data_IF_237598799334
#
_entry.id   IF_237598799334
#
_cell.length_a   1.000
_cell.length_b   1.000
_cell.length_c   1.000
_cell.angle_alpha   90.00
_cell.angle_beta   90.00
_cell.angle_gamma   90.00
#
_symmetry.space_group_name_H-M   'P 1'
#
loop_
_entity.id
_entity.type
_entity.pdbx_description
1 polymer ?
#
# COMPACT_ATOMS: atom_id res chain seq x y z
N UNK A 1 25.95 -66.55 48.34
CA UNK A 1 24.88 -67.03 47.45
C UNK A 1 25.20 -65.50 46.54
N UNK A 2 25.44 -65.35 45.49
CA UNK A 2 25.12 -64.47 44.19
C UNK A 2 24.12 -64.45 44.16
N UNK A 3 23.01 -63.28 43.60
CA UNK A 3 21.91 -63.45 42.92
C UNK A 3 22.58 -62.60 41.28
N UNK A 4 22.70 -63.25 40.05
CA UNK A 4 23.03 -62.50 39.04
C UNK A 4 21.39 -61.79 38.48
N UNK A 5 21.79 -60.80 38.42
CA UNK A 5 20.64 -59.86 37.19
C UNK A 5 20.98 -60.18 35.96
N UNK A 6 20.27 -60.58 34.68
CA UNK A 6 20.22 -60.50 33.45
C UNK A 6 19.68 -59.08 33.40
N UNK A 7 20.18 -58.42 32.75
CA UNK A 7 19.79 -57.01 31.97
C UNK A 7 18.96 -57.67 30.52
N UNK A 8 17.92 -57.41 30.40
CA UNK A 8 17.56 -57.90 29.18
C UNK A 8 17.36 -56.50 28.22
N UNK A 9 18.51 -56.83 27.29
CA UNK A 9 18.54 -55.72 26.15
C UNK A 9 17.12 -55.81 24.79
N UNK A 10 16.89 -54.73 24.72
CA UNK A 10 15.79 -54.51 23.92
C UNK A 10 16.41 -54.74 22.61
N UNK A 11 16.63 -55.23 21.60
CA UNK A 11 17.39 -54.26 19.81
C UNK A 11 16.44 -53.39 19.52
N UNK A 12 17.87 -52.48 19.90
CA UNK A 12 17.50 -50.88 19.19
C UNK A 12 16.95 -50.99 17.40
N UNK A 13 15.41 -50.35 17.56
CA UNK A 13 14.33 -50.68 16.31
C UNK A 13 15.11 -49.73 14.81
N UNK A 14 16.16 -49.93 14.04
CA UNK A 14 16.91 -49.38 13.49
C UNK A 14 16.11 -48.71 12.59
N UNK A 15 15.93 -46.89 12.89
CA UNK A 15 15.48 -46.16 12.04
C UNK A 15 15.55 -46.18 10.49
N UNK A 16 15.02 -46.45 9.76
CA UNK A 16 15.61 -46.77 8.60
C UNK A 16 15.63 -45.18 7.87
N UNK A 17 16.38 -44.78 7.21
CA UNK A 17 16.23 -43.19 7.20
C UNK A 17 15.25 -43.23 5.62
N UNK A 18 14.88 -42.75 6.34
CA UNK A 18 13.58 -42.46 4.40
C UNK A 18 14.30 -40.84 4.08
N UNK A 19 15.21 -41.19 2.99
CA UNK A 19 16.12 -40.67 2.27
C UNK A 19 15.52 -40.59 0.75
N UNK A 20 14.11 -39.89 1.03
CA UNK A 20 13.59 -39.27 0.00
C UNK A 20 13.00 -38.11 0.00
N UNK A 21 14.04 -36.83 -0.97
CA UNK A 21 13.75 -35.98 -0.30
C UNK A 21 12.52 -35.10 -1.16
N UNK A 22 11.66 -35.49 -0.30
CA UNK A 22 10.84 -35.01 -1.21
C UNK A 22 10.50 -33.23 -0.99
N UNK A 23 10.15 -32.92 -2.44
CA UNK A 23 10.36 -31.33 -1.87
C UNK A 23 9.40 -30.28 -1.16
N UNK A 24 9.66 -29.34 -0.87
CA UNK A 24 9.33 -28.56 -0.53
C UNK A 24 7.67 -28.42 -0.84
N UNK A 25 5.95 -27.96 -0.45
CA UNK A 25 5.31 -27.98 -1.26
C UNK A 25 4.69 -26.10 -1.49
N UNK A 26 5.64 -25.31 -1.15
CA UNK A 26 5.47 -24.10 -1.47
C UNK A 26 3.82 -23.83 -1.39
N UNK A 27 3.55 -23.92 -0.31
CA UNK A 27 1.82 -23.63 -0.12
C UNK A 27 2.30 -22.40 0.57
N UNK A 28 3.40 -21.68 0.89
CA UNK A 28 3.50 -20.09 1.58
C UNK A 28 2.81 -19.40 0.57
N UNK A 29 3.76 -19.94 -1.07
CA UNK A 29 3.70 -18.42 -1.73
C UNK A 29 2.36 -18.36 -2.72
N UNK A 30 1.36 -19.86 -2.25
CA UNK A 30 0.07 -19.53 -2.85
C UNK A 30 -0.93 -18.46 -2.55
N UNK A 31 -0.45 -18.75 -0.54
CA UNK A 31 -1.06 -17.85 0.05
C UNK A 31 -0.55 -16.60 -0.21
N UNK A 32 0.61 -16.40 -0.17
CA UNK A 32 0.89 -14.90 -0.71
C UNK A 32 0.49 -14.14 -1.97
N UNK A 33 0.74 -15.22 -3.00
CA UNK A 33 -0.45 -15.16 -4.39
C UNK A 33 -1.91 -14.73 -4.14
N UNK A 34 -2.53 -15.07 -3.04
CA UNK A 34 -3.68 -14.38 -2.48
C UNK A 34 -3.75 -13.08 -1.94
N UNK A 35 -2.51 -12.93 -1.45
CA UNK A 35 -2.83 -11.82 -0.83
C UNK A 35 -2.26 -10.45 -1.40
N UNK A 36 -1.26 -10.71 -2.76
CA UNK A 36 -1.42 -9.80 -3.67
C UNK A 36 -2.48 -9.69 -4.48
N UNK A 37 -3.14 -10.56 -5.01
CA UNK A 37 -4.97 -10.31 -5.90
C UNK A 37 -5.57 -9.88 -4.35
N UNK A 38 -5.76 -9.60 -3.18
CA UNK A 38 -6.25 -8.96 -2.27
C UNK A 38 -5.81 -7.61 -2.06
N UNK A 39 -4.50 -7.23 -2.11
CA UNK A 39 -4.05 -6.29 -2.20
C UNK A 39 -4.20 -5.61 -3.65
N UNK A 40 -4.19 -5.78 -4.71
CA UNK A 40 -4.25 -5.55 -5.63
C UNK A 40 -5.74 -5.13 -6.43
N UNK A 41 -6.93 -6.03 -5.65
CA UNK A 41 -8.26 -5.48 -5.63
C UNK A 41 -8.61 -4.57 -5.02
N UNK A 42 -8.35 -4.50 -3.82
CA UNK A 42 -8.25 -3.20 -2.72
C UNK A 42 -8.20 -1.82 -3.64
N UNK A 43 -6.95 -2.12 -3.98
CA UNK A 43 -6.61 -0.69 -4.80
C UNK A 43 -7.40 -0.29 -6.55
N UNK A 44 -7.69 -1.55 -6.84
CA UNK A 44 -9.03 -1.57 -8.24
C UNK A 44 -10.21 -0.53 -7.70
N UNK A 45 -10.54 -1.01 -6.54
CA UNK A 45 -11.94 -0.77 -5.84
C UNK A 45 -11.57 0.82 -5.25
N UNK A 46 -10.69 1.32 -4.74
CA UNK A 46 -10.34 2.59 -4.57
C UNK A 46 -10.10 3.62 -5.69
N UNK A 47 -9.57 3.27 -6.84
CA UNK A 47 -9.44 4.01 -7.83
C UNK A 47 -10.87 3.72 -8.94
N UNK A 48 -11.67 3.24 -8.58
CA UNK A 48 -13.05 2.83 -9.43
C UNK A 48 -13.65 4.12 -8.93
N UNK A 49 -13.85 4.14 -8.09
CA UNK A 49 -14.30 6.18 -7.50
C UNK A 49 -13.97 7.17 -8.44
N UNK A 50 -12.31 6.74 -8.20
CA UNK A 50 -11.94 8.35 -9.14
C UNK A 50 -11.91 8.17 -10.42
N UNK A 51 -11.91 7.28 -11.30
CA UNK A 51 -12.58 6.44 -12.26
C UNK A 51 -14.22 7.08 -13.22
N UNK A 52 -14.86 6.69 -12.00
CA UNK A 52 -16.38 6.84 -12.21
C UNK A 52 -16.69 8.39 -12.12
N UNK A 53 -16.44 9.15 -11.28
CA UNK A 53 -16.59 10.74 -10.38
C UNK A 53 -16.80 11.34 -11.24
N UNK A 54 -16.33 11.71 -12.52
CA UNK A 54 -16.68 12.41 -14.02
C UNK A 54 -18.42 12.27 -14.14
N UNK A 55 -18.54 11.12 -14.07
CA UNK A 55 -19.63 10.32 -14.36
C UNK A 55 -21.10 10.64 -13.41
N UNK A 56 -20.53 10.31 -12.10
CA UNK A 56 -21.29 10.33 -10.75
C UNK A 56 -21.55 11.55 -10.76
N UNK A 57 -20.32 12.78 -10.27
CA UNK A 57 -20.83 14.20 -10.64
C UNK A 57 -21.89 14.65 -11.46
N UNK A 58 -21.48 14.64 -12.59
CA UNK A 58 -22.85 14.70 -13.48
C UNK A 58 -24.26 14.80 -13.11
N UNK A 59 -23.91 12.94 -12.90
CA UNK A 59 -25.30 12.82 -12.65
C UNK A 59 -26.06 12.73 -11.44
N UNK A 60 -25.13 12.83 -10.31
CA UNK A 60 -25.47 13.40 -8.71
C UNK A 60 -25.21 15.34 -8.76
N UNK A 61 -25.03 16.18 -9.69
CA UNK A 61 -25.13 17.62 -9.57
C UNK A 61 -24.45 17.65 -8.47
N UNK A 62 -22.81 16.78 -8.59
CA UNK A 62 -21.91 17.18 -7.49
C UNK A 62 -21.25 18.40 -7.63
N UNK A 63 -21.05 19.10 -6.50
CA UNK A 63 -20.41 20.19 -6.39
C UNK A 63 -18.40 19.59 -6.25
N UNK A 64 -17.45 20.71 -6.49
CA UNK A 64 -15.90 19.83 -6.49
C UNK A 64 -15.71 19.51 -5.04
N UNK A 65 -16.23 20.78 -3.96
CA UNK A 65 -16.13 19.90 -2.64
C UNK A 65 -17.01 19.43 -2.26
N UNK A 66 -17.69 18.63 -2.84
CA UNK A 66 -19.01 17.58 -2.53
C UNK A 66 -17.87 16.29 -3.19
N UNK A 67 -17.44 16.01 -4.06
CA UNK A 67 -16.81 15.28 -4.56
C UNK A 67 -15.79 15.06 -3.94
N UNK A 68 -14.45 15.92 -3.65
CA UNK A 68 -13.46 16.15 -2.84
C UNK A 68 -13.84 15.32 -1.38
N UNK A 69 -14.88 15.67 -0.80
CA UNK A 69 -15.22 14.72 0.89
C UNK A 69 -15.63 13.51 0.25
N UNK A 70 -16.34 13.40 -0.37
CA UNK A 70 -16.46 11.90 -1.20
C UNK A 70 -15.21 11.14 -1.13
N UNK A 71 -13.85 11.50 -1.78
CA UNK A 71 -13.05 10.76 -2.27
C UNK A 71 -12.34 10.81 -0.73
N UNK A 72 -11.85 11.77 -0.15
CA UNK A 72 -11.63 11.30 1.25
C UNK A 72 -12.18 10.77 2.38
N UNK A 73 -13.61 10.69 1.98
CA UNK A 73 -14.49 9.69 3.22
C UNK A 73 -14.20 8.36 3.39
N UNK A 74 -13.56 7.57 2.18
CA UNK A 74 -12.77 6.28 3.01
C UNK A 74 -11.90 6.13 3.44
N UNK A 75 -10.24 7.10 3.91
CA UNK A 75 -9.66 7.57 4.39
C UNK A 75 -9.94 7.75 5.80
N UNK A 76 -10.52 8.52 6.24
CA UNK A 76 -11.31 8.65 8.05
C UNK A 76 -11.46 7.52 7.97
N UNK A 77 -12.67 6.80 7.97
CA UNK A 77 -12.68 5.25 8.89
C UNK A 77 -11.18 4.24 8.40
N UNK A 78 -10.98 4.31 7.57
CA UNK A 78 -9.61 3.57 6.87
C UNK A 78 -8.54 3.80 8.12
N UNK A 79 -8.01 5.13 8.10
CA UNK A 79 -7.31 5.50 9.12
C UNK A 79 -7.59 5.30 10.57
N UNK A 80 -8.83 5.50 11.50
CA UNK A 80 -9.09 5.37 12.62
C UNK A 80 -9.14 4.03 12.69
N UNK A 81 -9.40 2.72 11.98
CA UNK A 81 -10.31 1.98 12.20
C UNK A 81 -8.42 0.55 12.27
N UNK A 82 -7.75 1.17 11.77
CA UNK A 82 -5.97 0.64 11.73
C UNK A 82 -5.45 -0.23 12.21
N UNK A 83 -6.14 0.89 13.93
CA UNK A 83 -5.37 -0.02 15.28
C UNK A 83 -6.80 -1.06 15.69
N UNK A 84 -7.90 -0.80 15.84
CA UNK A 84 -9.31 -1.88 15.74
C UNK A 84 -8.88 -3.11 14.93
N UNK A 85 -8.43 -2.66 14.01
CA UNK A 85 -7.93 -3.70 13.04
C UNK A 85 -6.85 -5.11 13.79
N UNK A 86 -6.19 -3.85 13.80
CA UNK A 86 -4.93 -4.89 14.48
C UNK A 86 -4.67 -5.61 15.68
N UNK A 87 -5.77 -4.92 16.39
CA UNK A 87 -6.51 -5.38 17.90
C UNK A 87 -7.27 -6.55 17.35
N UNK A 88 -8.38 -6.76 16.45
CA UNK A 88 -8.97 -7.79 15.95
C UNK A 88 -8.15 -9.10 15.44
N UNK A 89 -6.70 -8.54 14.42
CA UNK A 89 -6.15 -9.42 14.15
C UNK A 89 -5.21 -10.58 15.28
N UNK A 90 -4.98 -9.67 16.59
CA UNK A 90 -3.89 -10.30 17.43
C UNK A 90 -5.26 -11.34 18.46
N UNK A 91 -6.19 -11.25 18.76
CA UNK A 91 -7.22 -11.22 18.85
C UNK A 91 -8.21 -13.17 18.48
N UNK A 92 -8.31 -12.81 16.90
CA UNK A 92 -9.02 -13.72 16.38
C UNK A 92 -8.29 -14.27 15.11
N UNK A 93 -7.08 -14.05 14.93
CA UNK A 93 -6.08 -14.79 13.79
C UNK A 93 -6.66 -13.84 12.63
N UNK A 94 -5.09 -13.50 11.48
CA UNK A 94 -5.51 -12.71 10.38
C UNK A 94 -6.29 -13.74 9.30
N UNK A 95 -6.40 -14.66 9.65
CA UNK A 95 -6.75 -15.51 8.17
C UNK A 95 -8.34 -14.91 8.59
N UNK A 96 -9.17 -15.06 9.99
CA UNK A 96 -10.85 -15.21 9.86
C UNK A 96 -10.88 -13.69 9.67
N UNK A 97 -9.74 -12.94 10.21
CA UNK A 97 -10.27 -11.33 9.86
C UNK A 97 -10.12 -10.76 8.72
N UNK A 98 -9.19 -10.89 8.18
CA UNK A 98 -8.59 -10.56 6.22
C UNK A 98 -10.00 -11.03 5.29
N UNK A 99 -10.65 -12.80 5.77
CA UNK A 99 -12.17 -12.97 5.30
C UNK A 99 -13.03 -12.58 5.21
N UNK A 100 -13.13 -12.17 6.74
CA UNK A 100 -14.19 -10.98 7.25
C UNK A 100 -14.59 -10.06 6.25
N UNK A 101 -13.23 -8.92 6.67
CA UNK A 101 -13.17 -8.03 6.51
C UNK A 101 -13.02 -7.40 4.71
N UNK A 102 -12.51 -8.61 4.06
CA UNK A 102 -12.79 -8.45 2.23
C UNK A 102 -14.49 -8.53 1.95
N UNK A 103 -14.62 -9.70 2.64
CA UNK A 103 -16.43 -9.86 2.78
C UNK A 103 -16.91 -8.61 2.78
N UNK A 104 -16.75 -7.98 3.57
CA UNK A 104 -17.72 -6.78 4.13
C UNK A 104 -17.33 -5.48 2.85
N UNK A 105 -16.19 -5.52 2.71
CA UNK A 105 -16.02 -5.05 1.86
C UNK A 105 -16.31 -4.83 0.18
N UNK A 106 -16.34 -6.18 -0.29
CA UNK A 106 -17.13 -6.45 -1.39
C UNK A 106 -18.55 -5.96 -1.02
N UNK A 107 -18.76 -6.19 -0.16
CA UNK A 107 -20.77 -6.34 0.31
C UNK A 107 -20.63 -4.57 0.16
N UNK A 108 -19.93 -3.53 0.51
CA UNK A 108 -19.85 -2.23 0.34
C UNK A 108 -20.00 -1.79 -1.12
N UNK A 109 -18.84 -2.18 -1.39
CA UNK A 109 -18.64 -2.05 -2.82
C UNK A 109 -19.66 -2.01 -3.63
N UNK A 110 -20.82 -3.32 -3.51
CA UNK A 110 -21.83 -3.82 -4.62
C UNK A 110 -23.09 -2.78 -3.99
N UNK A 111 -23.01 -2.53 -2.70
CA UNK A 111 -23.44 -1.44 -2.08
C UNK A 111 -23.37 0.34 -2.64
N UNK A 112 -22.25 0.61 -2.71
CA UNK A 112 -22.10 1.42 -3.70
C UNK A 112 -22.82 1.82 -4.88
N UNK A 113 -22.86 0.59 -5.81
CA UNK A 113 -23.51 0.90 -6.72
C UNK A 113 -25.17 1.32 -6.91
N UNK A 114 -25.54 0.79 -5.68
CA UNK A 114 -27.05 1.70 -5.25
C UNK A 114 -27.08 3.14 -4.75
N UNK A 115 -25.87 3.93 -4.13
CA UNK A 115 -26.15 4.80 -4.27
C UNK A 115 -26.99 5.87 -5.20
N UNK A 116 -28.05 7.17 -3.98
CA UNK A 116 -29.11 7.77 -5.13
C UNK A 116 -28.50 8.86 -4.81
N UNK A 117 -27.58 9.51 -4.81
CA UNK A 117 -26.75 10.58 -4.57
C UNK A 117 -25.59 10.76 -3.66
N UNK A 118 -24.99 12.31 -3.52
CA UNK A 118 -23.71 12.26 -3.04
C UNK A 118 -23.21 11.87 -1.30
N UNK A 119 -24.77 12.02 -0.58
CA UNK A 119 -24.61 11.32 0.78
C UNK A 119 -24.40 10.10 1.07
N UNK A 120 -25.25 9.27 0.39
CA UNK A 120 -25.60 7.87 0.16
C UNK A 120 -24.23 7.17 0.01
N UNK A 121 -23.38 8.04 -1.11
CA UNK A 121 -22.02 7.27 -2.13
C UNK A 121 -20.78 7.23 -0.45
N UNK A 122 -21.08 8.87 -0.41
CA UNK A 122 -19.88 9.06 0.73
C UNK A 122 -20.18 7.88 2.45
N UNK A 123 -21.14 8.00 2.75
CA UNK A 123 -21.40 6.85 3.65
C UNK A 123 -21.27 5.31 3.37
N UNK A 124 -21.56 4.85 1.88
CA UNK A 124 -21.19 3.76 1.56
C UNK A 124 -19.10 3.65 1.39
N UNK A 125 -18.63 5.11 1.11
CA UNK A 125 -17.44 4.93 0.76
C UNK A 125 -16.56 4.91 2.70
N UNK A 126 -17.05 5.34 3.93
CA UNK A 126 -16.99 5.29 4.79
C UNK A 126 -17.06 4.16 5.33
N UNK A 127 -17.86 3.12 4.93
CA UNK A 127 -17.93 1.70 5.06
C UNK A 127 -17.02 0.99 4.30
N UNK A 128 -16.73 1.08 3.32
CA UNK A 128 -15.83 0.65 2.48
C UNK A 128 -14.17 0.69 2.98
N UNK A 129 -13.72 1.45 3.77
CA UNK A 129 -13.02 2.44 4.22
C UNK A 129 -12.66 1.60 5.62
N UNK A 130 -13.42 1.49 6.48
CA UNK A 130 -12.95 0.54 7.25
C UNK A 130 -13.71 -0.64 7.32
N UNK A 131 -14.06 -1.37 6.37
CA UNK A 131 -13.95 -3.02 6.08
C UNK A 131 -12.54 -3.37 5.54
N UNK A 132 -11.87 -2.24 4.71
CA UNK A 132 -10.84 -2.20 4.29
C UNK A 132 -9.08 -2.06 4.98
N UNK A 133 -9.49 -1.56 6.50
CA UNK A 133 -8.66 -1.02 7.11
C UNK A 133 -7.60 -2.84 7.66
N UNK A 134 -8.17 -3.51 7.59
CA UNK A 134 -7.30 -4.66 8.68
C UNK A 134 -6.68 -5.35 7.27
N UNK A 135 -6.58 -5.39 6.20
CA UNK A 135 -5.95 -5.99 5.02
C UNK A 135 -4.71 -5.95 5.10
N UNK A 136 -3.84 -4.71 5.46
CA UNK A 136 -2.38 -4.57 5.43
C UNK A 136 -1.58 -4.91 6.32
N UNK A 137 -2.43 -4.99 8.02
CA UNK A 137 -1.84 -5.51 9.07
C UNK A 137 -2.09 -7.38 9.19
N UNK A 138 -3.07 -7.55 8.94
CA UNK A 138 -3.41 -8.97 8.27
C UNK A 138 -2.15 -9.68 7.46
N UNK A 139 -1.82 -8.79 6.38
CA UNK A 139 -1.02 -9.61 5.93
C UNK A 139 0.29 -9.39 6.73
N UNK A 140 0.44 -8.37 7.12
CA UNK A 140 1.97 -8.40 8.10
C UNK A 140 2.31 -9.57 9.19
N UNK A 141 1.17 -9.90 9.52
CA UNK A 141 0.70 -10.88 10.66
C UNK A 141 0.84 -12.08 9.81
N UNK A 142 0.32 -12.43 8.28
CA UNK A 142 0.63 -13.64 7.93
C UNK A 142 2.35 -13.96 7.27
N UNK A 143 2.82 -12.69 6.61
CA UNK A 143 4.36 -12.49 6.19
C UNK A 143 4.83 -13.48 7.72
N UNK A 144 4.86 -12.70 9.18
CA UNK A 144 5.66 -12.87 10.44
C UNK A 144 5.39 -14.73 10.50
N UNK A 145 4.22 -15.16 10.10
CA UNK A 145 3.43 -16.63 10.72
C UNK A 145 3.74 -17.64 9.46
N UNK A 146 4.13 -17.28 8.19
CA UNK A 146 4.22 -18.33 6.83
C UNK A 146 5.62 -18.19 6.13
N UNK A 147 6.30 -17.17 6.56
CA UNK A 147 7.61 -16.73 5.85
C UNK A 147 8.76 -17.05 7.40
N UNK A 148 9.89 -17.57 6.96
CA UNK A 148 11.13 -18.08 7.50
C UNK A 148 11.49 -16.30 7.60
N UNK A 149 12.45 -15.67 8.60
CA UNK A 149 12.96 -14.21 8.55
C UNK A 149 13.38 -14.04 7.20
N UNK A 150 14.88 -14.65 6.54
CA UNK A 150 15.05 -14.91 5.22
C UNK A 150 14.09 -14.33 3.79
N UNK A 151 13.06 -14.98 4.33
CA UNK A 151 11.83 -14.92 3.12
C UNK A 151 10.92 -13.78 3.58
N UNK A 152 10.74 -13.00 4.78
CA UNK A 152 9.62 -11.75 4.35
C UNK A 152 10.02 -10.94 3.89
N UNK A 153 11.09 -9.93 3.29
CA UNK A 153 11.46 -9.16 2.82
C UNK A 153 10.54 -9.21 1.19
N UNK A 154 10.64 -10.66 0.46
CA UNK A 154 9.96 -10.97 -0.48
C UNK A 154 8.56 -11.29 -0.38
N UNK A 155 8.12 -11.70 0.92
CA UNK A 155 6.39 -11.70 0.94
C UNK A 155 5.90 -10.26 1.38
N UNK A 156 6.68 -9.13 1.42
CA UNK A 156 6.55 -8.05 1.89
C UNK A 156 6.93 -7.24 0.54
N UNK A 157 7.36 -7.64 -0.29
CA UNK A 157 7.41 -7.08 -1.69
C UNK A 157 6.31 -7.43 -2.73
N UNK A 158 6.25 -9.15 -2.42
CA UNK A 158 5.30 -9.21 -2.70
C UNK A 158 3.56 -8.70 -2.65
N UNK A 159 3.47 -8.51 -1.29
CA UNK A 159 2.21 -8.09 -0.94
C UNK A 159 2.19 -6.46 -1.63
N UNK A 160 2.98 -5.79 -1.42
CA UNK A 160 3.05 -4.35 -1.53
C UNK A 160 3.07 -4.24 -3.29
N UNK A 161 3.65 -4.76 -3.99
CA UNK A 161 3.78 -4.68 -5.39
C UNK A 161 2.13 -4.96 -5.68
N UNK A 162 1.02 -5.30 -5.32
CA UNK A 162 -0.08 -5.47 -5.41
C UNK A 162 -0.84 -4.15 -6.11
N UNK A 163 -0.25 -3.18 -5.00
CA UNK A 163 -0.79 -1.88 -5.02
C UNK A 163 -0.45 -1.07 -6.20
N UNK A 164 0.26 -1.00 -6.69
CA UNK A 164 0.34 0.08 -7.77
C UNK A 164 -0.27 -0.89 -9.50
N UNK A 165 0.01 -1.98 -9.13
CA UNK A 165 -0.99 -2.79 -10.36
C UNK A 165 -2.42 -2.73 -10.02
N UNK A 166 -2.71 -3.04 -9.27
CA UNK A 166 -4.41 -2.71 -8.76
C UNK A 166 -4.57 -1.11 -9.28
N UNK A 167 -3.84 -0.38 -9.06
CA UNK A 167 -4.57 1.01 -9.84
C UNK A 167 -4.42 1.35 -10.90
N UNK A 168 -3.43 0.74 -12.05
CA UNK A 168 -2.55 0.59 -13.09
C UNK A 168 -4.14 -0.33 -13.50
N UNK A 169 -4.52 -1.27 -13.41
CA UNK A 169 -5.07 -2.27 -13.92
C UNK A 169 -6.83 -1.77 -13.94
N UNK A 170 -6.79 -0.78 -12.33
CA UNK A 170 -8.51 -0.64 -12.19
C UNK A 170 -8.49 0.33 -12.78
N UNK A 171 -7.72 1.21 -12.89
CA UNK A 171 -8.13 2.60 -14.26
C UNK A 171 -8.35 1.55 -15.70
N UNK A 172 -8.14 0.77 -16.29
CA UNK A 172 -8.05 0.55 -16.93
C UNK A 172 -9.69 -0.52 -17.28
N UNK A 173 -9.46 -1.48 -16.04
CA UNK A 173 -11.11 -2.38 -16.00
C UNK A 173 -12.00 -1.79 -15.98
N UNK A 174 -12.11 -0.44 -15.11
CA UNK A 174 -12.95 0.23 -14.83
C UNK A 174 -13.82 1.23 -15.90
N UNK A 175 -12.86 1.98 -16.52
CA UNK A 175 -12.66 2.43 -17.43
C UNK A 175 -13.46 1.60 -18.49
N UNK A 176 -13.25 0.59 -18.76
CA UNK A 176 -13.75 -0.11 -20.28
C UNK A 176 -15.14 -0.84 -19.57
N UNK A 177 -15.55 -1.47 -18.22
CA UNK A 177 -16.30 -1.17 -17.48
C UNK A 177 -17.74 -0.20 -17.68
N UNK A 178 -17.02 0.90 -17.65
CA UNK A 178 -18.23 1.66 -17.78
C UNK A 178 -18.48 2.11 -19.00
N UNK A 179 -17.29 1.90 -19.66
CA UNK A 179 -17.81 2.47 -21.11
C UNK A 179 -18.39 1.00 -22.15
N UNK A 180 -18.38 0.13 -21.60
CA UNK A 180 -18.90 -1.47 -22.75
C UNK A 180 -20.93 -1.41 -21.77
N UNK A 181 -20.57 -1.18 -20.65
CA UNK A 181 -21.99 -1.45 -19.79
C UNK A 181 -22.52 -0.05 -19.77
N UNK A 182 -22.22 1.33 -20.37
CA UNK A 182 -22.83 2.61 -19.76
C UNK A 182 -23.61 2.63 -18.72
N UNK A 183 -22.44 2.43 -17.68
CA UNK A 183 -23.19 2.20 -16.22
C UNK A 183 -21.87 2.03 -15.27
N UNK A 184 -21.59 2.74 -14.64
CA UNK A 184 -20.41 3.28 -13.09
C UNK A 184 -21.24 2.16 -12.46
N UNK A 185 -22.30 2.07 -12.27
CA UNK A 185 -23.24 0.88 -10.89
C UNK A 185 -22.87 -0.53 -11.19
N UNK A 186 -22.92 -0.82 -12.75
CA UNK A 186 -22.86 -2.43 -13.31
C UNK A 186 -21.15 -2.85 -12.81
N UNK A 187 -20.19 -1.87 -13.21
CA UNK A 187 -18.83 -1.73 -13.14
C UNK A 187 -18.84 -1.82 -11.87
N UNK A 188 -19.16 -1.34 -10.55
CA UNK A 188 -19.33 -1.06 -9.09
C UNK A 188 -19.23 -2.77 -8.66
N UNK A 189 -20.82 -2.91 -9.19
CA UNK A 189 -21.19 -4.45 -9.45
C UNK A 189 -20.09 -5.49 -9.07
N UNK A 190 -19.76 -5.59 -10.25
CA UNK A 190 -18.65 -6.35 -11.06
C UNK A 190 -17.29 -6.15 -10.66
N UNK A 191 -17.18 -5.21 -10.01
CA UNK A 191 -15.58 -5.50 -9.32
C UNK A 191 -15.97 -6.19 -7.41
N UNK A 192 -17.47 -5.56 -6.88
CA UNK A 192 -17.70 -5.99 -5.73
C UNK A 192 -17.83 -7.25 -5.88
N UNK A 193 -18.40 -8.00 -6.62
CA UNK A 193 -18.72 -9.05 -6.83
C UNK A 193 -17.41 -10.39 -6.87
N UNK A 194 -16.54 -9.71 -7.54
CA UNK A 194 -14.83 -9.93 -7.89
C UNK A 194 -14.21 -10.45 -6.51
N UNK A 195 -14.26 -8.97 -5.74
CA UNK A 195 -14.25 -8.90 -4.30
C UNK A 195 -14.87 -9.98 -2.97
N UNK A 196 -15.89 -10.38 -3.57
CA UNK A 196 -16.67 -11.62 -2.55
C UNK A 196 -15.70 -12.95 -3.00
N UNK A 197 -15.65 -12.81 -4.34
CA UNK A 197 -15.33 -14.30 -4.98
C UNK A 197 -13.97 -14.46 -4.05
N UNK A 198 -12.65 -13.19 -4.10
CA UNK A 198 -11.62 -13.75 -3.25
C UNK A 198 -11.80 -13.48 -1.79
N UNK A 199 -12.75 -13.37 -1.36
CA UNK A 199 -13.14 -13.39 0.16
C UNK A 199 -13.67 -14.82 0.39
N UNK A 200 -14.06 -15.64 -0.08
CA UNK A 200 -14.54 -17.00 -0.45
C UNK A 200 -13.24 -17.85 -0.15
N UNK A 201 -12.14 -17.48 -1.50
CA UNK A 201 -11.26 -18.02 -1.73
C UNK A 201 -10.20 -17.92 -0.56
N UNK A 202 -10.05 -16.88 0.08
CA UNK A 202 -9.41 -16.48 1.23
C UNK A 202 -9.98 -17.22 2.59
N UNK A 203 -11.33 -17.08 2.54
CA UNK A 203 -11.87 -17.95 3.99
C UNK A 203 -11.28 -19.49 3.89
N UNK A 204 -11.11 -19.62 2.49
CA UNK A 204 -11.42 -21.23 2.09
C UNK A 204 -9.80 -21.79 2.49
N UNK A 205 -9.09 -20.53 1.92
CA UNK A 205 -7.10 -21.72 1.59
C UNK A 205 -6.77 -21.02 2.88
N UNK A 206 -6.67 -19.80 3.44
CA UNK A 206 -6.26 -19.14 4.51
C UNK A 206 -6.12 -19.77 5.59
N UNK A 207 -5.09 -19.94 6.33
CA UNK A 207 -5.00 -20.44 7.38
C UNK A 207 -3.96 -19.95 8.29
N UNK A 208 -4.09 -19.61 9.65
CA UNK A 208 -3.36 -18.78 10.71
C UNK A 208 -2.10 -19.72 11.08
N UNK A 209 -2.19 -21.10 11.17
CA UNK A 209 -0.92 -21.97 11.68
C UNK A 209 -0.53 -22.79 10.26
N UNK A 210 0.34 -22.84 9.90
CA UNK A 210 1.14 -23.51 8.89
C UNK A 210 1.23 -24.80 9.37
N UNK A 211 1.10 -25.40 10.45
CA UNK A 211 1.06 -26.67 10.46
C UNK A 211 -0.54 -27.29 10.59
N UNK A 212 -1.28 -26.68 10.68
CA UNK A 212 -2.66 -26.82 10.33
C UNK A 212 -3.69 -26.57 9.10
N UNK A 213 -2.33 -26.47 7.81
CA UNK A 213 -3.02 -26.60 6.55
C UNK A 213 -3.03 -27.90 5.96
N UNK A 214 -3.21 -28.26 4.85
CA UNK A 214 -3.67 -29.71 4.64
C UNK A 214 -2.65 -30.17 3.59
N UNK A 215 -1.86 -29.22 3.06
CA UNK A 215 -1.45 -29.20 1.64
C UNK A 215 0.41 -28.53 2.33
N UNK A 216 0.40 -28.87 3.58
CA UNK A 216 1.71 -28.10 3.90
C UNK A 216 2.68 -29.20 4.36
N UNK A 217 3.77 -30.18 3.47
CA UNK A 217 4.39 -30.96 3.78
C UNK A 217 5.52 -30.42 5.55
N UNK A 218 6.00 -31.97 5.81
CA UNK A 218 7.06 -31.57 6.67
C UNK A 218 8.25 -30.43 6.50
N UNK A 219 8.64 -30.32 5.11
CA UNK A 219 9.82 -30.33 4.25
C UNK A 219 9.38 -28.98 4.49
N UNK A 220 8.33 -28.17 4.26
CA UNK A 220 8.03 -26.34 4.18
C UNK A 220 7.51 -26.17 5.28
N UNK A 221 7.57 -26.91 6.33
CA UNK A 221 7.10 -26.17 7.90
C UNK A 221 8.32 -26.11 8.37
N UNK A 222 9.77 -27.01 8.51
CA UNK A 222 11.10 -27.09 8.91
C UNK A 222 11.69 -25.74 7.92
N UNK A 223 11.38 -25.61 6.66
CA UNK A 223 11.62 -23.78 6.04
C UNK A 223 10.67 -22.78 6.88
N UNK A 224 9.36 -22.62 6.90
CA UNK A 224 8.79 -21.84 7.90
C UNK A 224 9.52 -22.01 9.16
N UNK A 225 9.80 -22.17 9.49
CA UNK A 225 10.17 -22.60 11.13
C UNK A 225 11.45 -22.36 11.37
N UNK A 226 12.47 -22.39 10.31
CA UNK A 226 13.87 -22.32 10.21
C UNK A 226 13.99 -20.68 10.23
N UNK A 227 14.88 -20.31 11.43
CA UNK A 227 15.78 -19.01 11.87
C UNK A 227 14.91 -18.35 12.80
N UNK A 228 13.30 -19.10 13.56
CA UNK A 228 12.90 -18.16 14.16
C UNK A 228 13.58 -17.90 15.21
N UNK A 229 13.59 -17.15 15.80
CA UNK A 229 13.76 -16.82 17.09
C UNK A 229 12.80 -17.06 18.50
N UNK A 230 13.53 -17.81 19.06
CA UNK A 230 13.02 -18.07 20.29
C UNK A 230 12.16 -17.58 21.36
N UNK A 231 10.65 -17.79 21.82
CA UNK A 231 10.14 -16.43 22.44
C UNK A 231 10.75 -16.10 23.33
N UNK A 232 11.71 -16.13 24.40
CA UNK A 232 12.52 -15.90 25.20
C UNK A 232 13.63 -14.58 24.60
N UNK A 233 14.03 -14.91 23.52
CA UNK A 233 14.66 -13.78 22.96
C UNK A 233 13.83 -12.91 21.95
N UNK A 234 12.39 -13.07 21.97
CA UNK A 234 11.89 -11.73 21.92
C UNK A 234 10.93 -11.34 22.92
N UNK A 235 11.10 -11.81 24.10
CA UNK A 235 10.51 -11.03 25.46
C UNK A 235 11.63 -10.03 26.31
N UNK A 236 12.86 -10.30 25.48
CA UNK A 236 14.23 -9.75 25.91
C UNK A 236 14.62 -8.48 25.64
N UNK A 237 13.63 -7.64 24.83
CA UNK A 237 13.09 -6.66 24.07
C UNK A 237 13.28 -5.06 25.32
N UNK A 238 14.59 -4.72 25.84
CA UNK A 238 14.41 -3.56 26.85
C UNK A 238 13.17 -2.61 26.43
N UNK A 239 12.10 -1.73 27.08
CA UNK A 239 11.82 -0.94 26.87
C UNK A 239 12.61 0.46 26.69
N UNK A 240 12.53 1.33 25.94
CA UNK A 240 13.37 2.72 25.78
C UNK A 240 12.85 3.75 25.33
N UNK A 241 13.17 4.60 26.57
CA UNK A 241 12.30 5.23 26.67
C UNK A 241 12.68 6.78 25.46
N UNK A 242 11.37 7.55 24.81
CA UNK A 242 11.58 8.90 23.95
C UNK A 242 10.99 8.36 22.64
N UNK A 243 11.31 9.30 21.66
CA UNK A 243 11.37 8.94 20.32
C UNK A 243 12.99 8.49 19.80
N UNK A 244 13.88 8.88 20.69
CA UNK A 244 15.76 8.84 20.11
C UNK A 244 15.88 9.16 18.63
N UNK A 245 15.00 10.34 17.96
CA UNK A 245 15.50 11.04 17.05
C UNK A 245 15.19 12.44 17.10
N UNK A 246 16.36 13.48 16.87
CA UNK A 246 16.22 14.86 16.61
C UNK A 246 15.33 15.20 16.26
N UNK A 247 14.38 16.21 16.88
CA UNK A 247 12.99 17.20 16.65
C UNK A 247 13.21 17.35 14.86
N UNK A 248 14.47 17.86 14.51
CA UNK A 248 14.68 18.08 13.24
C UNK A 248 14.63 17.28 12.51
N UNK A 249 15.26 15.96 12.42
CA UNK A 249 14.83 14.99 11.49
C UNK A 249 13.79 14.70 11.32
N UNK A 250 13.05 14.25 12.46
CA UNK A 250 11.80 13.74 12.73
C UNK A 250 10.68 14.08 11.66
N UNK A 251 10.95 16.04 12.16
CA UNK A 251 9.64 16.84 11.41
C UNK A 251 10.25 17.13 10.17
N UNK A 252 11.51 17.01 9.50
CA UNK A 252 11.34 16.93 8.20
C UNK A 252 11.08 15.12 7.87
N UNK A 253 11.41 14.60 8.73
CA UNK A 253 10.65 13.36 7.87
C UNK A 253 8.48 12.96 7.28
N UNK A 254 8.59 13.84 8.73
CA UNK A 254 7.18 13.83 8.67
C UNK A 254 6.56 14.57 7.82
N UNK A 255 6.80 15.54 7.43
CA UNK A 255 6.75 16.69 6.17
C UNK A 255 6.69 16.31 4.74
N UNK A 256 7.44 15.76 4.69
CA UNK A 256 8.47 15.74 3.28
C UNK A 256 7.60 14.17 3.38
N UNK A 257 7.27 12.91 4.25
CA UNK A 257 6.77 12.23 3.40
C UNK A 257 5.18 12.95 3.27
N UNK A 258 4.76 13.60 4.54
CA UNK A 258 3.11 14.28 4.32
C UNK A 258 2.60 14.82 2.54
N UNK A 259 4.05 15.68 2.53
CA UNK A 259 4.11 16.04 1.12
C UNK A 259 4.03 15.49 -0.16
N UNK A 260 4.92 14.45 0.42
CA UNK A 260 4.58 13.50 -1.02
C UNK A 260 3.26 12.46 -1.23
N UNK A 261 3.25 12.16 -0.20
CA UNK A 261 1.87 11.47 0.47
C UNK A 261 0.37 12.56 -0.62
N UNK A 262 0.86 14.03 0.09
CA UNK A 262 -0.56 14.87 -0.95
C UNK A 262 -0.28 15.00 -2.59
N UNK A 263 0.76 14.94 -3.25
CA UNK A 263 1.01 14.75 -4.43
C UNK A 263 0.48 13.42 -5.29
N UNK A 264 0.99 12.15 -4.41
CA UNK A 264 0.75 10.82 -4.80
C UNK A 264 -0.63 10.57 -4.63
N UNK A 265 -2.00 10.83 -3.75
CA UNK A 265 -2.93 10.60 -3.47
C UNK A 265 -3.96 11.83 -4.17
N UNK A 266 -2.95 12.85 -4.80
CA UNK A 266 -3.69 14.10 -5.71
C UNK A 266 -4.35 13.57 -6.81
N UNK A 267 -2.94 12.61 -7.58
CA UNK A 267 -3.08 12.44 -8.80
C UNK A 267 -3.95 11.11 -8.47
N UNK A 268 -4.04 10.11 -7.52
CA UNK A 268 -4.92 8.68 -7.45
C UNK A 268 -6.15 9.31 -7.49
N UNK A 269 -6.81 10.31 -7.03
CA UNK A 269 -8.28 10.79 -6.58
C UNK A 269 -9.01 11.84 -7.48
N UNK A 270 -8.12 12.41 -7.82
CA UNK A 270 -8.34 13.78 -8.71
C UNK A 270 -7.68 13.95 -10.70
N UNK A 271 -7.04 13.32 -10.36
CA UNK A 271 -6.06 12.84 -11.85
C UNK A 271 -7.29 12.30 -13.24
N UNK A 272 -8.18 11.62 -12.79
CA UNK A 272 -8.75 10.73 -13.69
C UNK A 272 -10.02 11.99 -14.29
N UNK A 273 -10.18 13.46 -12.81
CA UNK A 273 -11.47 14.38 -12.96
C UNK A 273 -10.20 15.69 -14.00
N UNK A 274 -9.16 15.50 -13.84
CA UNK A 274 -8.30 16.25 -14.26
C UNK A 274 -8.02 16.18 -15.97
N UNK A 275 -7.85 14.88 -16.22
CA UNK A 275 -7.76 14.25 -17.58
C UNK A 275 -9.37 14.45 -18.14
N UNK A 276 -10.04 14.46 -17.72
CA UNK A 276 -11.92 14.92 -17.98
C UNK A 276 -12.41 15.95 -18.42
N UNK A 277 -11.89 16.88 -17.10
CA UNK A 277 -12.03 18.33 -17.41
C UNK A 277 -11.15 19.53 -18.11
N UNK A 278 -10.14 19.12 -17.60
CA UNK A 278 -8.88 19.86 -18.23
C UNK A 278 -8.11 19.49 -19.79
N UNK A 279 -8.56 18.36 -19.92
CA UNK A 279 -7.58 17.84 -21.04
C UNK A 279 -8.38 17.00 -22.13
N UNK A 280 -10.14 16.77 -21.88
CA UNK A 280 -11.21 16.55 -22.44
C UNK A 280 -10.98 14.98 -23.23
N UNK A 281 -10.39 14.35 -22.50
CA UNK A 281 -10.53 12.67 -22.53
C UNK A 281 -11.71 11.86 -22.10
N UNK A 282 -12.19 11.60 -23.00
CA UNK A 282 -13.30 10.08 -22.84
C UNK A 282 -13.11 9.21 -21.46
N UNK A 283 -14.03 8.63 -21.18
CA UNK A 283 -13.77 7.39 -20.19
C UNK A 283 -12.86 6.36 -20.73
N UNK A 284 -12.62 6.05 -21.88
CA UNK A 284 -11.62 4.72 -22.02
C UNK A 284 -10.24 5.62 -21.93
N UNK A 285 -10.22 7.28 -22.87
CA UNK A 285 -8.58 7.75 -22.51
C UNK A 285 -8.45 8.04 -21.59
N UNK A 286 -9.19 8.04 -20.57
CA UNK A 286 -9.06 8.61 -18.82
C UNK A 286 -7.95 7.08 -18.45
N UNK A 287 -9.30 5.91 -18.17
CA UNK A 287 -8.27 4.31 -17.99
C UNK A 287 -7.01 4.31 -18.69
N UNK A 288 -6.69 4.35 -19.95
CA UNK A 288 -5.22 3.92 -21.07
C UNK A 288 -4.52 5.45 -19.80
N UNK A 289 -4.92 6.29 -20.05
CA UNK A 289 -3.83 7.63 -19.61
C UNK A 289 -3.69 7.05 -18.18
N UNK A 290 -4.38 6.95 -17.29
CA UNK A 290 -4.49 6.24 -15.63
C UNK A 290 -3.51 5.18 -15.28
N UNK A 291 -3.73 4.00 -16.53
CA UNK A 291 -3.09 2.58 -16.66
C UNK A 291 -1.18 3.14 -16.96
N UNK A 292 -1.26 3.83 -18.49
CA UNK A 292 0.25 4.17 -18.57
C UNK A 292 0.67 5.27 -17.44
N UNK A 293 0.34 6.00 -16.45
CA UNK A 293 0.86 6.78 -15.88
C UNK A 293 1.17 6.04 -14.51
N UNK A 294 0.63 4.90 -13.67
CA UNK A 294 0.79 3.84 -12.91
C UNK A 294 1.58 3.04 -13.19
N UNK A 295 1.56 2.46 -14.36
CA UNK A 295 2.55 1.48 -15.21
C UNK A 295 4.04 1.95 -14.72
N UNK A 296 3.64 3.30 -15.57
CA UNK A 296 5.35 3.90 -14.97
C UNK A 296 5.77 4.06 -13.63
N UNK A 297 5.02 4.65 -12.90
CA UNK A 297 5.03 4.54 -11.50
C UNK A 297 5.61 3.07 -10.62
N UNK A 298 5.08 2.22 -11.06
CA UNK A 298 5.27 1.20 -11.07
C UNK A 298 6.78 0.52 -11.14
N UNK A 299 7.38 0.72 -12.31
CA UNK A 299 8.70 0.66 -13.22
C UNK A 299 9.59 2.06 -12.19
N UNK A 300 8.85 2.90 -11.82
CA UNK A 300 9.60 4.00 -10.90
C UNK A 300 9.57 3.45 -9.89
N UNK A 301 9.33 2.87 -8.64
CA UNK A 301 9.30 2.47 -7.69
C UNK A 301 10.60 1.10 -7.79
N UNK A 302 10.31 0.38 -8.73
CA UNK A 302 11.78 -0.98 -9.32
C UNK A 302 13.00 -0.15 -8.64
N UNK A 303 13.16 0.83 -10.18
CA UNK A 303 14.24 1.73 -10.16
C UNK A 303 14.61 2.40 -9.19
N UNK A 304 14.04 3.22 -8.34
CA UNK A 304 14.63 3.74 -7.56
C UNK A 304 15.10 2.97 -6.39
N UNK A 305 14.66 1.66 -6.56
CA UNK A 305 15.62 1.18 -5.14
C UNK A 305 17.03 0.10 -6.14
N UNK A 306 16.75 -0.10 -7.27
CA UNK A 306 17.83 -0.74 -8.02
C UNK A 306 19.12 0.22 -8.20
N UNK A 307 18.97 2.13 -7.97
CA UNK A 307 19.54 3.00 -8.69
C UNK A 307 19.98 3.27 -6.79
N UNK A 308 19.50 3.21 -5.90
CA UNK A 308 20.12 3.32 -4.39
C UNK A 308 20.74 2.80 -3.96
N UNK A 309 20.80 1.14 -4.66
CA UNK A 309 21.54 0.29 -4.21
C UNK A 309 23.09 0.36 -5.16
N UNK A 310 22.73 0.87 -6.32
CA UNK A 310 23.68 1.49 -7.42
C UNK A 310 24.72 2.37 -6.69
N UNK A 311 24.26 3.36 -6.39
CA UNK A 311 24.91 4.31 -5.39
C UNK A 311 25.74 3.88 -4.51
N UNK A 312 24.89 2.97 -3.52
CA UNK A 312 25.94 2.67 -1.98
C UNK A 312 26.84 1.71 -2.62
N UNK A 313 26.43 0.78 -3.66
CA UNK A 313 28.02 0.13 -4.48
C UNK A 313 29.27 0.67 -4.69
N UNK A 314 29.09 2.79 -5.11
CA UNK A 314 29.88 3.26 -5.73
C UNK A 314 30.52 4.20 -4.47
N UNK A 315 30.17 3.53 -3.18
CA UNK A 315 30.51 3.87 -2.18
C UNK A 315 29.52 5.57 -1.53
N UNK A 316 28.81 5.63 -2.19
CA UNK A 316 27.92 6.84 -1.56
C UNK A 316 27.00 6.42 -0.01
N UNK A 317 27.55 7.46 0.49
CA UNK A 317 26.44 6.83 1.99
C UNK A 317 24.93 6.70 1.61
N UNK A 318 24.37 5.82 2.64
CA UNK A 318 22.90 5.19 2.19
C UNK A 318 22.17 6.12 2.58
N UNK A 319 22.30 7.48 3.48
CA UNK A 319 21.56 8.53 3.67
C UNK A 319 21.31 9.49 2.54
N UNK A 320 22.82 9.90 2.08
CA UNK A 320 23.09 10.25 0.67
C UNK A 320 22.14 10.25 0.15
N UNK A 321 22.55 8.87 -0.87
CA UNK A 321 21.53 8.11 -1.65
C UNK A 321 20.34 8.19 -1.53
N UNK A 322 19.76 8.09 -0.40
CA UNK A 322 17.94 7.88 -0.42
C UNK A 322 18.20 9.79 -0.45
N UNK A 323 18.40 10.54 0.11
CA UNK A 323 18.03 11.86 0.28
C UNK A 323 18.26 12.32 -1.13
N UNK A 324 19.33 12.36 -2.16
CA UNK A 324 19.67 13.04 -3.15
C UNK A 324 18.81 12.26 -4.08
N UNK A 325 18.16 11.23 -3.99
CA UNK A 325 17.15 10.59 -5.22
C UNK A 325 15.57 10.52 -4.80
N UNK A 326 15.31 10.91 -3.41
CA UNK A 326 14.06 11.74 -3.16
C UNK A 326 13.88 13.25 -3.62
N UNK A 327 15.18 14.01 -3.42
CA UNK A 327 15.07 15.23 -3.73
C UNK A 327 14.92 15.83 -5.01
N UNK A 328 15.98 14.70 -5.64
CA UNK A 328 15.39 14.53 -7.06
C UNK A 328 14.18 14.51 -7.96
N UNK A 329 13.75 13.52 -7.08
CA UNK A 329 12.29 13.35 -7.26
C UNK A 329 11.21 13.77 -6.77
N UNK A 330 11.21 15.00 -5.95
CA UNK A 330 10.64 16.20 -5.86
C UNK A 330 11.01 17.22 -6.79
N UNK A 331 11.97 17.65 -7.34
CA UNK A 331 12.25 18.37 -8.26
C UNK A 331 11.47 17.94 -9.95
N UNK A 332 11.71 16.71 -9.94
CA UNK A 332 11.59 16.59 -11.39
C UNK A 332 9.61 17.00 -11.33
N UNK A 333 9.04 16.69 -9.98
CA UNK A 333 7.44 16.96 -9.74
C UNK A 333 7.70 18.32 -9.74
N UNK A 334 8.32 19.14 -9.21
CA UNK A 334 7.67 20.12 -8.80
C UNK A 334 7.98 20.76 -10.43
N UNK A 335 8.87 20.68 -11.10
CA UNK A 335 9.04 21.22 -12.97
C UNK A 335 8.04 20.65 -13.48
N UNK A 336 7.66 19.71 -13.61
CA UNK A 336 6.37 18.94 -14.01
C UNK A 336 4.94 19.57 -13.68
N UNK A 337 4.53 19.95 -12.95
CA UNK A 337 3.16 20.52 -11.87
C UNK A 337 3.62 22.17 -12.94
N UNK A 338 4.34 22.87 -12.53
CA UNK A 338 4.74 24.38 -13.11
C UNK A 338 4.65 24.42 -14.78
N UNK A 339 4.88 23.28 -15.67
CA UNK A 339 5.22 22.89 -16.86
C UNK A 339 3.72 22.52 -17.50
N UNK A 340 2.84 21.62 -16.48
CA UNK A 340 1.24 20.91 -16.82
C UNK A 340 0.57 22.33 -17.79
N UNK A 341 0.25 23.22 -16.92
CA UNK A 341 -0.55 24.25 -17.34
C UNK A 341 -0.09 24.98 -18.83
N UNK A 342 0.97 25.12 -18.97
CA UNK A 342 1.24 25.71 -20.32
C UNK A 342 1.39 24.37 -21.59
N UNK A 343 1.24 23.14 -21.60
CA UNK A 343 1.13 22.21 -22.38
C UNK A 343 -0.74 22.27 -22.57
N UNK A 344 -0.37 21.88 -24.30
CA UNK A 344 -1.54 22.33 -24.98
C UNK A 344 -2.31 20.91 -25.34
N UNK A 345 -1.34 20.01 -25.73
CA UNK A 345 -1.30 19.06 -26.12
C UNK A 345 -1.89 17.92 -24.44
N UNK A 346 -2.96 17.52 -25.07
CA UNK A 346 -3.12 15.88 -23.80
C UNK A 346 -2.49 15.19 -23.55
N UNK A 347 -1.88 14.39 -25.14
CA UNK A 347 -0.86 13.46 -24.75
C UNK A 347 0.72 13.61 -24.44
N UNK A 348 0.66 14.77 -24.36
CA UNK A 348 2.14 15.56 -23.71
C UNK A 348 1.95 15.39 -22.11
N UNK A 349 0.42 16.22 -22.04
CA UNK A 349 -0.01 16.17 -20.18
C UNK A 349 0.32 15.06 -19.86
N UNK A 350 0.08 14.14 -20.45
CA UNK A 350 -0.07 11.88 -20.05
C UNK A 350 1.35 11.69 -19.68
N UNK A 351 1.78 12.10 -20.99
CA UNK A 351 3.50 11.62 -20.71
C UNK A 351 3.99 12.31 -19.50
N UNK A 352 3.86 13.69 -19.53
CA UNK A 352 4.46 14.62 -18.51
C UNK A 352 3.91 13.81 -16.81
N UNK A 353 2.79 13.59 -16.75
CA UNK A 353 2.26 12.74 -15.44
C UNK A 353 3.10 11.82 -15.40
N UNK A 354 2.91 10.80 -16.73
CA UNK A 354 3.77 9.13 -16.55
C UNK A 354 5.14 9.34 -15.97
N UNK A 355 5.49 10.49 -16.35
CA UNK A 355 7.33 10.72 -15.96
C UNK A 355 7.04 11.16 -14.80
N UNK A 356 6.15 12.20 -14.42
CA UNK A 356 6.25 12.70 -12.21
C UNK A 356 6.23 11.39 -11.90
N UNK A 357 4.84 10.44 -12.26
CA UNK A 357 4.52 9.55 -10.80
C UNK A 357 5.69 8.64 -11.31
N UNK A 358 6.67 8.21 -12.21
CA UNK A 358 8.06 7.28 -12.53
C UNK A 358 8.99 7.56 -11.11
N UNK A 359 9.07 9.31 -11.24
CA UNK A 359 9.90 9.41 -10.37
C UNK A 359 9.42 10.06 -8.90
N UNK A 360 7.84 10.26 -9.02
CA UNK A 360 7.71 10.49 -7.52
C UNK A 360 6.87 9.14 -6.99
N UNK A 361 7.34 7.84 -7.38
CA UNK A 361 7.63 6.23 -6.77
C UNK A 361 8.79 6.33 -5.95
N UNK A 362 10.10 6.70 -6.76
CA UNK A 362 11.07 6.80 -5.37
C UNK A 362 10.54 7.33 -4.43
N UNK A 363 9.61 7.84 -4.21
CA UNK A 363 9.50 8.17 -2.35
C UNK A 363 8.91 6.90 -1.63
N UNK A 364 9.16 5.50 -2.03
CA UNK A 364 9.53 4.17 -1.60
C UNK A 364 10.42 4.14 -0.80
N UNK A 365 11.73 4.83 -1.21
CA UNK A 365 12.69 4.83 -0.17
C UNK A 365 12.46 5.81 1.05
N UNK A 366 11.52 6.43 1.26
CA UNK A 366 10.94 6.60 2.73
C UNK A 366 11.12 5.97 3.70
N UNK A 367 10.78 4.48 3.20
CA UNK A 367 10.50 3.26 4.35
C UNK A 367 11.78 3.19 4.63
N UNK A 368 13.49 3.47 4.25
CA UNK A 368 14.60 3.58 4.86
C UNK A 368 14.81 4.43 6.07
N UNK A 369 14.36 5.47 6.02
CA UNK A 369 14.62 6.58 6.88
C UNK A 369 14.29 5.90 8.27
N UNK A 370 13.40 4.80 8.74
CA UNK A 370 13.17 4.91 10.31
C UNK A 370 14.49 3.67 10.84
N UNK A 371 14.80 2.71 9.68
CA UNK A 371 16.01 2.32 9.83
C UNK A 371 17.72 2.70 10.40
N UNK A 372 17.29 4.30 9.32
CA UNK A 372 18.52 5.18 9.33
C UNK A 372 18.65 6.12 10.93
N UNK A 373 17.39 6.45 11.00
CA UNK A 373 17.25 7.58 12.37
C UNK A 373 16.79 7.07 13.69
N UNK A 374 16.58 5.52 13.58
CA UNK A 374 16.27 4.87 14.45
C UNK A 374 17.48 3.95 15.11
N UNK A 375 17.00 3.88 16.87
CA UNK A 375 17.60 2.34 17.37
C UNK A 375 16.48 1.23 16.75
N UNK A 376 17.01 -0.10 16.77
CA UNK A 376 16.58 -0.91 16.05
C UNK A 376 15.27 -1.16 16.93
N UNK A 377 15.28 -1.41 18.44
CA UNK A 377 13.70 -1.24 19.21
C UNK A 377 12.76 -0.28 18.35
N UNK A 378 12.79 0.73 17.72
CA UNK A 378 11.78 1.57 17.62
C UNK A 378 11.65 2.12 16.15
N UNK A 379 12.61 1.08 14.89
CA UNK A 379 11.93 1.07 13.82
C UNK A 379 10.87 0.74 12.90
N UNK A 380 9.84 0.20 14.23
CA UNK A 380 8.50 0.17 13.87
C UNK A 380 7.26 1.35 14.62
N UNK A 381 8.27 2.06 15.37
CA UNK A 381 7.01 3.29 16.41
C UNK A 381 7.17 4.46 14.96
N UNK A 382 8.79 4.41 14.34
CA UNK A 382 9.03 5.64 13.76
C UNK A 382 8.25 5.60 12.46
N UNK A 383 8.58 4.10 12.16
CA UNK A 383 7.72 4.07 10.51
C UNK A 383 6.26 3.87 10.72
N UNK A 384 5.29 3.71 11.89
CA UNK A 384 3.94 3.84 12.12
C UNK A 384 3.85 5.37 12.04
N UNK A 385 4.43 6.10 12.75
CA UNK A 385 4.27 7.77 13.41
C UNK A 385 4.66 8.57 11.42
N UNK A 386 5.27 7.59 10.92
CA UNK A 386 5.66 8.19 9.07
C UNK A 386 4.79 7.96 8.39
N UNK A 387 4.32 6.66 8.71
CA UNK A 387 3.06 6.43 7.81
C UNK A 387 1.83 6.84 8.17
N UNK A 388 1.49 7.26 9.30
CA UNK A 388 0.45 7.91 9.30
C UNK A 388 0.56 9.60 9.49
N UNK A 389 1.78 10.07 9.21
CA UNK A 389 1.67 11.48 8.47
C UNK A 389 1.58 11.38 6.84
N UNK A 390 1.52 10.06 6.41
CA UNK A 390 1.60 10.03 5.01
C UNK A 390 0.15 9.48 4.69
N UNK A 391 -0.64 9.07 5.94
CA UNK A 391 -2.17 9.60 5.95
C UNK A 391 -2.73 10.15 5.78
N UNK A 392 -2.42 11.29 6.28
CA UNK A 392 -3.16 12.63 6.37
C UNK A 392 -3.18 13.27 4.75
N UNK A 393 -2.52 13.42 3.75
CA UNK A 393 -2.46 13.46 2.50
C UNK A 393 -3.46 12.64 1.96
N UNK A 394 -3.85 11.68 2.26
CA UNK A 394 -5.09 10.87 1.33
C UNK A 394 -6.22 11.60 2.17
N UNK A 395 -6.19 11.86 3.06
CA UNK A 395 -7.01 12.58 3.89
C UNK A 395 -7.78 14.47 3.53
N UNK A 396 -6.69 14.55 3.62
CA UNK A 396 -6.34 16.27 3.33
C UNK A 396 -6.83 16.39 1.64
N UNK A 397 -6.03 16.18 1.06
CA UNK A 397 -5.72 16.40 -0.73
C UNK A 397 -6.96 16.40 -1.21
N UNK A 398 -7.88 15.35 -1.28
CA UNK A 398 -9.18 15.20 -1.95
C UNK A 398 -9.93 16.25 -1.34
N UNK A 399 -10.40 16.38 -0.42
CA UNK A 399 -11.09 17.79 -0.19
C UNK A 399 -10.09 19.41 -0.72
N UNK A 400 -9.01 18.98 0.01
CA UNK A 400 -8.19 20.85 -0.49
C UNK A 400 -8.36 21.49 -2.09
N UNK A 401 -8.45 19.96 -2.68
CA UNK A 401 -8.23 20.04 -4.28
C UNK A 401 -9.33 20.69 -4.41
N UNK A 402 -10.72 19.66 -3.89
CA UNK A 402 -12.26 20.09 -4.39
C UNK A 402 -12.54 21.25 -3.35
N UNK A 403 -12.32 22.32 -3.34
CA UNK A 403 -12.59 23.41 -2.37
C UNK A 403 -11.48 24.47 -3.41
N UNK A 404 -10.35 24.25 -3.96
CA UNK A 404 -9.67 25.17 -4.76
C UNK A 404 -10.21 25.32 -6.17
N UNK A 405 -10.87 23.74 -6.61
CA UNK A 405 -11.21 24.01 -7.71
C UNK A 405 -12.64 24.76 -7.77
N UNK A 406 -13.39 24.48 -6.36
CA UNK A 406 -14.74 25.44 -6.10
C UNK A 406 -14.47 26.64 -6.27
N UNK A 407 -13.64 27.21 -5.65
CA UNK A 407 -13.05 28.69 -5.41
C UNK A 407 -12.30 29.53 -6.62
N UNK A 408 -12.01 28.62 -7.63
CA UNK A 408 -10.80 28.54 -8.67
C UNK A 408 -11.59 28.43 -10.50
N UNK A 409 -12.55 27.52 -9.92
CA UNK A 409 -13.23 27.05 -11.55
C UNK A 409 -12.13 26.33 -12.40
N UNK A 410 -10.83 26.09 -11.99
CA UNK A 410 -10.25 25.60 -12.51
C UNK A 410 -9.31 24.73 -12.24
N UNK A 411 -8.10 23.94 -13.09
CA UNK A 411 -7.54 23.15 -12.33
C UNK A 411 -5.68 24.04 -12.06
N UNK A 412 -5.35 25.00 -12.56
CA UNK A 412 -4.30 25.73 -12.87
C UNK A 412 -3.86 25.96 -11.28
N UNK A 413 -4.86 26.38 -10.60
CA UNK A 413 -4.51 26.86 -8.81
C UNK A 413 -4.24 25.31 -8.16
N UNK A 414 -5.11 24.07 -9.09
CA UNK A 414 -4.49 23.08 -8.31
C UNK A 414 -3.03 22.29 -8.04
N UNK A 415 -2.95 22.49 -9.55
CA UNK A 415 -1.44 22.02 -9.84
C UNK A 415 -0.43 23.14 -9.43
N UNK A 416 -0.93 24.65 -8.89
CA UNK A 416 0.43 25.27 -8.15
C UNK A 416 0.05 24.62 -7.03
N UNK A 417 -0.93 24.40 -5.98
CA UNK A 417 -0.78 23.70 -5.00
C UNK A 417 0.33 22.73 -5.00
N UNK A 418 0.20 21.24 -5.69
CA UNK A 418 0.55 20.28 -6.14
C UNK A 418 2.27 20.67 -6.40
N UNK A 419 2.67 21.79 -6.96
CA UNK A 419 3.94 22.48 -6.97
C UNK A 419 4.80 22.90 -6.10
N UNK A 420 3.85 23.80 -4.93
CA UNK A 420 4.12 23.84 -3.60
C UNK A 420 4.09 22.73 -3.20
N UNK A 421 3.24 21.64 -2.78
CA UNK A 421 3.60 20.10 -1.71
C UNK A 421 4.88 19.85 -2.77
N UNK A 422 5.63 19.50 -3.57
CA UNK A 422 6.61 19.25 -4.07
C UNK A 422 7.62 19.88 -3.58
N UNK A 423 7.70 21.09 -3.78
CA UNK A 423 8.78 22.23 -3.30
C UNK A 423 8.62 22.01 -1.84
N UNK A 424 7.90 21.26 -0.91
CA UNK A 424 8.05 21.31 0.36
C UNK A 424 8.50 19.99 0.82
N UNK A 425 8.24 19.04 -0.46
CA UNK A 425 8.58 17.87 -0.17
C UNK A 425 10.08 17.69 -0.32
N UNK A 426 10.43 18.47 -1.31
CA UNK A 426 12.12 18.45 -1.25
C UNK A 426 13.25 19.23 -0.38
N UNK A 427 12.55 20.53 0.24
CA UNK A 427 13.08 21.00 1.44
C UNK A 427 13.28 20.37 2.34
N UNK A 428 12.31 19.39 3.07
CA UNK A 428 11.40 18.92 3.97
C UNK A 428 12.48 17.45 3.82
N UNK A 429 13.10 17.05 2.49
CA UNK A 429 13.59 15.96 2.76
C UNK A 429 15.21 16.29 3.00
N UNK A 430 15.33 17.56 2.24
CA UNK A 430 16.74 17.95 3.08
C UNK A 430 17.04 18.17 3.93
N UNK A 431 16.09 18.51 4.89
CA UNK A 431 16.17 18.85 6.31
C UNK A 431 16.22 17.90 6.86
N UNK A 432 16.06 16.85 6.68
CA UNK A 432 16.40 15.18 7.71
C UNK A 432 17.91 15.49 7.67
N UNK A 433 18.98 15.48 9.02
CA UNK A 433 20.11 15.23 9.44
C UNK A 433 20.42 14.19 9.61
N UNK A 434 21.54 13.50 9.04
CA UNK A 434 21.70 11.79 9.29
C UNK A 434 22.97 11.86 10.10
N UNK A 435 23.82 13.03 10.33
CA UNK A 435 24.55 12.80 11.46
C UNK A 435 24.69 12.82 12.87
N UNK A 436 23.32 12.70 13.19
CA UNK A 436 23.10 12.63 14.44
C UNK A 436 22.98 11.18 14.91
N UNK A 437 22.50 10.03 14.45
CA UNK A 437 23.00 8.95 14.63
C UNK A 437 24.13 8.92 15.47
N UNK A 438 24.55 9.15 16.45
CA UNK A 438 26.27 8.79 17.12
C UNK A 438 25.12 7.47 18.11
N UNK A 439 25.76 5.85 17.63
CA UNK A 439 25.76 4.84 18.45
C UNK A 439 26.33 5.21 19.42
N UNK A 440 26.35 6.10 20.44
CA UNK A 440 26.79 5.55 22.24
C UNK A 440 26.69 4.54 22.86
#
# INVERSE_FOLDING_TARGET
>A
MARSSASLQLPAAAATPLTGTTKASNVRWRIFAIIFALTMVNLIDRVSLSIAMPTIAHEFSLSPSLQGLILSSFFWAYALLQIPGGWMIDRFGPHRVISWSTGLWGTFQVLAAFATGGLSLLFARVALGAAEAPLFPSGGKLISLWLAPSERSRGAVLMDSGSPLGVALGGLIIAYLIASLDSWRLAFVIAGIATLVLAWLARRYLRDDPASHPQVNAEELEKINAGRATPAAEAARVPVKGLGIAARSLSGLLIGRASWAMVYFGLLTWGPSYLAQARGFDIKGIGAATFVIFVCGALGSLTGGFLCDGLIRKGVSRGVAVKSLLAFSGLVALGAFLLLPTLTNPFAAVALLAMTAFFLMWGSLYWSFPALLAAPARVGLIGGVMNMAGSTGGIAVPILVGVILQMAGGFAPVLGFFAACSAVFVFATLFISLDEVRHD
#
